data_IF_133895317605
#
_entry.id   IF_133895317605
#
_cell.length_a   1.000
_cell.length_b   1.000
_cell.length_c   1.000
_cell.angle_alpha   90.00
_cell.angle_beta   90.00
_cell.angle_gamma   90.00
#
_symmetry.space_group_name_H-M   'P 1'
#
loop_
_entity.id
_entity.type
_entity.pdbx_description
1 polymer ?
#
# COMPACT_ATOMS: atom_id res chain seq x y z
N UNK A 1 2.73 -5.68 18.17
CA UNK A 1 2.85 -6.82 17.24
C UNK A 1 4.32 -7.28 17.16
N UNK A 2 4.53 -8.11 17.21
CA UNK A 2 5.59 -9.10 16.90
C UNK A 2 6.42 -8.25 15.19
N UNK A 3 7.19 -7.63 15.04
CA UNK A 3 7.98 -6.89 13.64
C UNK A 3 8.19 -8.08 13.23
N UNK A 4 8.05 -8.13 11.66
CA UNK A 4 8.44 -8.88 10.81
C UNK A 4 9.40 -8.15 9.71
N UNK A 5 10.12 -8.62 8.83
CA UNK A 5 10.97 -8.65 7.72
C UNK A 5 9.93 -8.03 6.40
N UNK A 6 9.84 -6.53 6.39
CA UNK A 6 9.61 -5.78 5.29
C UNK A 6 10.25 -4.99 4.35
N UNK A 7 9.88 -5.77 3.01
CA UNK A 7 10.29 -4.56 1.74
C UNK A 7 10.33 -3.09 2.01
N UNK A 8 9.83 -2.63 2.26
CA UNK A 8 10.01 -1.19 2.65
C UNK A 8 9.42 -0.52 1.55
N UNK A 9 9.74 -1.27 -0.01
CA UNK A 9 9.37 -0.21 -1.44
C UNK A 9 8.26 -1.29 -2.10
N UNK A 10 7.26 -2.06 -1.60
CA UNK A 10 6.38 -2.35 -1.97
C UNK A 10 5.32 -1.73 -3.21
N UNK A 11 5.32 -1.97 -4.13
CA UNK A 11 4.60 -1.34 -5.43
C UNK A 11 4.95 -2.13 -7.01
N UNK A 12 3.67 -1.69 -8.20
CA UNK A 12 3.80 -2.68 -9.27
C UNK A 12 5.09 -2.75 -9.88
N UNK A 13 5.74 -1.43 -9.79
CA UNK A 13 7.17 -1.73 -10.42
C UNK A 13 8.44 -2.63 -9.64
N UNK A 14 8.06 -3.17 -8.62
CA UNK A 14 9.12 -3.64 -8.20
C UNK A 14 8.79 -5.43 -8.08
N UNK A 15 7.63 -5.84 -9.00
CA UNK A 15 7.03 -7.13 -8.76
C UNK A 15 6.95 -7.58 -10.68
N UNK A 16 7.80 -8.73 -10.73
CA UNK A 16 8.08 -9.15 -12.28
C UNK A 16 7.00 -10.26 -11.77
N UNK A 17 6.11 -10.23 -13.21
CA UNK A 17 5.25 -11.71 -13.72
C UNK A 17 5.99 -12.26 -15.05
N UNK A 18 5.54 -13.92 -14.62
CA UNK A 18 6.27 -14.54 -15.27
C UNK A 18 5.49 -14.67 -16.63
N UNK A 19 6.32 -15.32 -17.67
CA UNK A 19 5.88 -15.18 -19.09
C UNK A 19 5.74 -16.72 -20.01
N UNK A 20 4.66 -16.72 -19.99
CA UNK A 20 4.52 -17.97 -21.09
C UNK A 20 5.63 -18.10 -22.00
N UNK A 21 5.30 -19.09 -22.57
CA UNK A 21 6.65 -19.89 -24.00
C UNK A 21 6.09 -19.16 -25.18
N UNK A 22 5.27 -18.75 -25.42
CA UNK A 22 4.55 -17.63 -26.42
C UNK A 22 5.07 -16.26 -26.26
N UNK A 23 5.17 -15.42 -25.12
CA UNK A 23 5.43 -14.17 -24.70
C UNK A 23 4.49 -13.93 -24.20
N UNK A 24 3.41 -14.41 -23.48
CA UNK A 24 2.00 -13.68 -22.63
C UNK A 24 2.52 -13.48 -21.19
N UNK A 25 2.09 -12.77 -20.82
CA UNK A 25 2.14 -12.48 -19.40
C UNK A 25 1.18 -13.10 -19.06
N UNK A 26 1.46 -13.87 -17.47
CA UNK A 26 1.17 -14.78 -16.58
C UNK A 26 0.65 -14.41 -15.58
N UNK A 27 0.01 -14.63 -14.47
CA UNK A 27 -0.49 -14.56 -13.08
C UNK A 27 0.34 -14.85 -11.82
N UNK A 28 1.55 -15.28 -12.12
CA UNK A 28 2.34 -15.84 -11.38
C UNK A 28 3.34 -14.91 -10.98
N UNK A 29 3.75 -14.60 -10.09
CA UNK A 29 4.69 -13.57 -9.67
C UNK A 29 6.05 -14.15 -9.81
N UNK A 30 6.94 -13.95 -10.98
CA UNK A 30 8.44 -14.46 -11.23
C UNK A 30 9.75 -13.72 -9.85
N UNK A 31 9.53 -12.71 -9.95
CA UNK A 31 9.93 -12.17 -8.68
C UNK A 31 10.10 -11.03 -8.14
N UNK A 32 10.20 -10.51 -7.09
CA UNK A 32 10.11 -8.92 -5.93
C UNK A 32 11.38 -8.66 -6.19
N UNK A 33 11.44 -7.60 -6.74
CA UNK A 33 13.08 -7.04 -6.73
C UNK A 33 12.95 -5.73 -5.87
N UNK A 34 14.61 -5.37 -5.89
CA UNK A 34 14.66 -3.90 -5.06
C UNK A 34 14.35 -4.01 -3.60
N UNK A 35 14.81 -4.57 -2.92
CA UNK A 35 15.28 -4.61 -1.61
C UNK A 35 16.01 -4.03 -0.96
N UNK A 36 16.00 -2.76 -1.19
CA UNK A 36 17.37 -1.84 -0.91
C UNK A 36 16.63 -0.78 0.32
N UNK A 37 15.47 -0.64 0.58
CA UNK A 37 14.77 -0.13 1.82
C UNK A 37 14.46 -1.28 2.65
N UNK A 38 14.77 -2.63 2.91
CA UNK A 38 14.42 -3.71 3.71
C UNK A 38 14.68 -3.43 5.19
N UNK A 39 13.68 -3.49 6.14
CA UNK A 39 13.75 -2.87 7.42
C UNK A 39 13.02 -4.18 8.19
N UNK A 40 12.89 -3.59 9.46
CA UNK A 40 11.79 -4.90 10.35
C UNK A 40 10.77 -3.56 10.52
N UNK A 41 9.54 -4.53 10.28
CA UNK A 41 8.26 -3.21 10.57
C UNK A 41 7.58 -4.28 10.66
N UNK A 42 5.91 -3.49 10.45
CA UNK A 42 4.58 -3.85 11.13
C UNK A 42 4.41 -5.10 9.57
N UNK A 43 3.59 -5.92 9.82
CA UNK A 43 2.94 -6.99 9.47
C UNK A 43 2.01 -6.22 7.70
N UNK A 44 1.57 -5.39 7.82
CA UNK A 44 0.93 -4.54 7.24
C UNK A 44 2.10 -2.92 6.57
N UNK A 45 2.64 -3.20 6.21
CA UNK A 45 3.37 -2.07 6.02
C UNK A 45 3.72 -2.26 4.44
N UNK A 46 4.11 -3.18 3.84
CA UNK A 46 4.30 -3.80 2.67
C UNK A 46 2.40 -3.47 1.94
N UNK A 47 1.62 -4.18 2.61
CA UNK A 47 0.25 -4.21 2.08
C UNK A 47 -0.03 -2.78 1.94
N UNK A 48 -0.40 -2.28 2.37
CA UNK A 48 -0.87 -0.44 3.00
C UNK A 48 -0.18 0.16 1.67
N UNK A 49 1.32 -0.48 1.67
CA UNK A 49 2.28 0.04 0.58
C UNK A 49 1.56 -0.13 -0.65
N UNK A 50 1.26 -1.01 -0.42
CA UNK A 50 1.03 -1.85 -2.65
C UNK A 50 -0.16 -1.08 -2.74
N UNK A 51 -1.60 -1.37 -1.63
CA UNK A 51 -2.45 -0.97 -1.81
C UNK A 51 -2.74 0.73 -2.17
N UNK A 52 -2.00 1.76 -1.66
CA UNK A 52 -2.00 3.24 -1.40
C UNK A 52 -1.34 3.54 -3.19
N UNK A 53 -0.26 2.74 -3.46
CA UNK A 53 0.76 3.54 -4.93
C UNK A 53 0.13 2.72 -5.83
N UNK A 54 -0.46 1.36 -5.64
CA UNK A 54 -1.03 0.74 -6.98
C UNK A 54 -2.17 0.87 -7.05
N UNK A 55 -3.33 1.39 -6.06
CA UNK A 55 -4.66 0.91 -6.49
C UNK A 55 -5.14 2.97 -6.44
N UNK A 56 -6.15 2.99 -7.36
CA UNK A 56 -6.89 4.18 -7.00
C UNK A 56 -7.46 4.66 -5.74
N UNK A 57 -8.27 5.20 -5.60
CA UNK A 57 -9.29 5.63 -3.78
C UNK A 57 -10.06 4.58 -4.30
N UNK A 58 -10.97 4.56 -5.33
CA UNK A 58 -12.04 3.44 -5.36
C UNK A 58 -11.92 2.16 -5.49
N UNK A 59 -10.46 1.60 -6.38
CA UNK A 59 -10.24 0.12 -5.97
C UNK A 59 -9.13 -0.23 -4.68
N UNK A 60 -8.85 0.71 -4.28
CA UNK A 60 -8.65 0.71 -2.91
C UNK A 60 -9.42 0.18 -1.64
N UNK A 61 -10.44 1.37 -1.43
CA UNK A 61 -11.74 1.57 -0.35
C UNK A 61 -12.35 -0.17 -0.47
N UNK A 62 -12.68 -1.05 -1.95
CA UNK A 62 -13.25 -2.01 -2.13
C UNK A 62 -12.31 -2.93 -1.63
N UNK A 63 -10.75 -2.64 -2.10
CA UNK A 63 -10.13 -4.31 -1.39
C UNK A 63 -9.18 -4.36 -0.26
N UNK A 64 -9.14 -2.97 0.62
CA UNK A 64 -9.07 -2.92 1.97
C UNK A 64 -9.58 -4.40 2.83
N UNK A 65 -10.73 -4.43 2.92
CA UNK A 65 -11.03 -5.48 3.61
C UNK A 65 -10.74 -6.25 3.51
N UNK A 66 -11.04 -7.15 2.04
CA UNK A 66 -10.98 -7.90 1.37
C UNK A 66 -9.33 -8.41 1.89
N UNK A 67 -7.87 -7.75 1.43
CA UNK A 67 -6.86 -8.06 1.30
C UNK A 67 -6.38 -8.02 2.33
N UNK A 68 -6.68 -8.00 3.93
CA UNK A 68 -6.60 -8.20 5.00
C UNK A 68 -7.00 -9.32 5.45
N UNK A 69 -7.93 -9.77 5.04
CA UNK A 69 -8.77 -10.95 5.21
C UNK A 69 -7.78 -12.21 4.46
N UNK A 70 -7.83 -11.37 3.64
CA UNK A 70 -7.02 -13.14 2.50
C UNK A 70 -5.74 -13.24 2.74
N UNK A 71 -5.02 -12.01 3.67
CA UNK A 71 -3.33 -11.84 4.25
C UNK A 71 -4.07 -12.57 5.37
N UNK A 72 -4.51 -12.45 6.46
CA UNK A 72 -4.94 -13.23 7.38
C UNK A 72 -5.04 -14.57 7.43
N UNK A 73 -6.07 -15.27 6.06
CA UNK A 73 -6.21 -17.19 5.92
C UNK A 73 -5.15 -16.90 5.26
N UNK A 74 -4.01 -16.12 4.52
CA UNK A 74 -2.50 -16.79 4.33
C UNK A 74 -2.26 -17.21 5.18
N UNK A 75 -1.37 -16.87 6.08
CA UNK A 75 -0.97 -16.72 7.65
C UNK A 75 -2.16 -18.17 8.30
N UNK A 76 -3.33 -18.39 8.54
CA UNK A 76 -3.73 -19.24 9.14
C UNK A 76 -3.39 -20.48 8.28
N UNK A 77 -3.14 -20.61 6.83
CA UNK A 77 -2.93 -21.54 6.40
C UNK A 77 -0.98 -22.15 6.89
N UNK A 78 -0.35 -21.08 6.43
CA UNK A 78 0.70 -21.35 7.05
C UNK A 78 1.25 -21.90 8.44
N UNK A 79 0.47 -21.42 9.39
CA UNK A 79 0.40 -22.04 10.64
C UNK A 79 -0.57 -23.41 10.75
N UNK A 80 -0.87 -24.02 9.77
CA UNK A 80 -1.30 -25.72 9.47
C UNK A 80 -2.91 -25.09 10.17
N UNK A 81 -3.80 -23.95 9.55
CA UNK A 81 -4.92 -24.31 10.33
C UNK A 81 -5.32 -23.58 11.74
N UNK A 82 -4.56 -23.52 12.47
CA UNK A 82 -4.56 -23.52 13.31
C UNK A 82 -4.32 -21.81 13.82
N UNK A 83 -5.66 -21.22 13.82
CA UNK A 83 -5.74 -19.57 14.36
C UNK A 83 -4.83 -19.14 15.59
N UNK A 84 -4.60 -20.11 16.27
CA UNK A 84 -4.44 -20.34 18.08
C UNK A 84 -2.68 -19.40 18.15
N UNK A 85 -2.11 -20.09 17.09
CA UNK A 85 -0.74 -20.37 16.68
C UNK A 85 -0.51 -18.70 16.23
N UNK A 86 -1.09 -17.54 15.49
CA UNK A 86 -1.19 -16.60 14.71
C UNK A 86 -1.07 -15.46 16.00
N UNK A 87 0.43 -15.00 15.63
CA UNK A 87 0.58 -14.34 16.84
C UNK A 87 0.10 -12.61 16.78
N UNK A 88 -1.25 -12.69 15.94
CA UNK A 88 -2.11 -11.23 15.66
C UNK A 88 -3.64 -12.05 15.62
N UNK A 89 -4.58 -11.14 16.08
CA UNK A 89 -5.78 -11.25 15.47
C UNK A 89 -5.92 -10.10 14.28
N UNK A 90 -6.89 -10.74 13.67
CA UNK A 90 -7.58 -9.68 12.40
C UNK A 90 -8.03 -8.02 13.04
N UNK A 91 -8.15 -7.52 14.03
CA UNK A 91 -8.71 -6.66 14.31
C UNK A 91 -7.31 -5.83 14.47
N UNK A 92 -5.90 -6.58 15.10
CA UNK A 92 -4.65 -6.11 15.14
C UNK A 92 -4.15 -5.71 13.92
N UNK A 93 -4.45 -6.50 12.86
CA UNK A 93 -3.55 -6.08 11.75
C UNK A 93 -4.60 -5.22 10.73
N UNK A 94 -6.40 -4.84 11.28
CA UNK A 94 -6.73 -4.18 10.48
C UNK A 94 -6.48 -2.72 11.16
N UNK A 95 -5.60 -2.76 12.72
CA UNK A 95 -5.61 -1.45 13.31
C UNK A 95 -3.82 -1.02 12.81
N UNK A 96 -3.07 -2.20 12.45
CA UNK A 96 -1.39 -1.71 12.09
C UNK A 96 -1.54 -1.30 10.70
N UNK A 97 -3.03 -1.97 9.34
CA UNK A 97 -3.06 -1.27 8.40
C UNK A 97 -3.38 0.17 8.54
N UNK A 98 -4.20 0.51 9.41
CA UNK A 98 -4.66 1.64 9.68
C UNK A 98 -3.28 2.53 9.72
N UNK A 99 -2.47 2.35 10.78
CA UNK A 99 -1.49 3.26 11.08
C UNK A 99 -0.78 3.30 9.69
N UNK A 100 -0.42 1.86 8.97
CA UNK A 100 0.54 1.76 8.08
C UNK A 100 0.35 2.82 7.26
N UNK A 101 -1.36 2.87 6.71
CA UNK A 101 -1.68 3.87 5.87
C UNK A 101 -1.77 5.07 5.74
N UNK A 102 -1.52 5.87 6.63
CA UNK A 102 -1.51 6.90 7.02
C UNK A 102 -0.04 7.51 6.74
N UNK A 103 1.28 6.78 7.00
CA UNK A 103 2.57 6.98 6.67
C UNK A 103 2.70 6.63 4.92
N UNK A 104 1.63 5.76 4.43
CA UNK A 104 2.08 5.76 3.07
C UNK A 104 1.23 6.44 2.33
N UNK A 105 0.40 6.93 3.14
CA UNK A 105 -0.42 8.33 1.83
C UNK A 105 0.19 9.72 2.21
N UNK A 106 1.38 9.98 3.21
CA UNK A 106 1.67 10.66 3.05
C UNK A 106 3.17 10.51 1.89
N UNK A 107 3.52 9.39 2.50
CA UNK A 107 4.97 9.36 1.03
C UNK A 107 4.14 9.24 -0.22
N UNK A 108 3.00 8.55 -0.83
CA UNK A 108 2.89 8.83 -2.23
C UNK A 108 2.52 10.04 -2.48
N UNK A 109 2.15 11.23 -1.50
CA UNK A 109 1.88 12.86 -1.58
C UNK A 109 3.28 13.38 -1.88
N UNK A 110 4.71 12.86 -0.94
CA UNK A 110 6.07 13.18 -1.14
C UNK A 110 6.53 12.60 -2.52
N UNK A 111 6.00 11.99 -3.03
CA UNK A 111 6.59 10.93 -4.01
C UNK A 111 5.94 11.11 -5.27
N UNK A 112 4.86 12.04 -5.36
CA UNK A 112 4.51 12.42 -6.95
C UNK A 112 4.92 12.71 -7.72
N UNK A 113 6.09 14.03 -7.67
CA UNK A 113 6.70 13.98 -8.98
C UNK A 113 7.63 13.46 -9.25
N UNK A 114 7.96 12.18 -8.58
CA UNK A 114 8.74 10.97 -8.96
C UNK A 114 8.41 10.00 -9.29
N UNK A 115 7.28 9.83 -8.94
CA UNK A 115 6.55 8.25 -10.03
C UNK A 115 5.32 9.08 -10.87
N UNK A 116 5.30 10.39 -11.20
CA UNK A 116 4.60 10.87 -12.24
C UNK A 116 4.85 12.04 -13.27
N UNK A 117 6.13 12.68 -12.17
CA UNK A 117 6.92 13.53 -13.17
C UNK A 117 6.84 15.06 -12.37
N UNK A 118 7.34 15.80 -12.56
CA UNK A 118 7.65 17.09 -11.97
C UNK A 118 6.13 18.17 -12.36
N UNK A 119 5.94 19.17 -11.67
CA UNK A 119 4.67 20.22 -12.10
C UNK A 119 5.33 21.25 -13.07
N UNK A 120 6.65 21.20 -13.29
CA UNK A 120 7.26 22.70 -14.05
C UNK A 120 7.24 21.82 -15.51
N UNK A 121 7.21 21.17 -15.93
CA UNK A 121 6.58 19.86 -16.90
C UNK A 121 5.47 20.35 -17.69
N UNK A 122 4.51 21.21 -17.08
CA UNK A 122 3.08 21.78 -17.24
C UNK A 122 3.06 22.36 -18.34
N UNK A 123 4.18 23.04 -18.93
CA UNK A 123 3.86 24.23 -19.83
C UNK A 123 4.35 23.67 -20.88
N UNK A 124 5.36 22.17 -20.85
CA UNK A 124 6.15 21.53 -22.24
C UNK A 124 5.22 20.11 -22.53
N UNK A 125 3.98 19.84 -21.33
CA UNK A 125 3.44 18.58 -21.63
C UNK A 125 1.85 19.11 -22.73
N UNK A 126 2.65 19.49 -23.57
CA UNK A 126 1.61 19.28 -24.89
C UNK A 126 1.14 18.05 -25.56
N UNK A 127 1.20 16.69 -24.28
CA UNK A 127 0.74 15.48 -24.93
C UNK A 127 -0.08 15.45 -23.76
N UNK A 128 -1.54 15.13 -24.12
CA UNK A 128 -2.75 15.11 -23.27
C UNK A 128 -2.39 13.79 -22.24
N UNK A 129 -1.94 12.42 -22.68
CA UNK A 129 -1.63 11.33 -22.05
C UNK A 129 -0.85 11.41 -20.82
N UNK A 130 0.37 12.55 -21.30
CA UNK A 130 0.80 12.56 -19.65
C UNK A 130 0.05 13.44 -18.90
N UNK A 131 -0.50 14.84 -19.54
CA UNK A 131 -1.31 15.10 -17.93
C UNK A 131 -1.87 14.88 -17.78
N UNK A 132 -3.01 13.78 -18.28
CA UNK A 132 -4.26 13.06 -18.04
C UNK A 132 -3.27 11.87 -16.90
N UNK A 133 -2.17 11.39 -16.86
CA UNK A 133 -1.19 10.38 -15.80
C UNK A 133 -1.05 11.01 -14.71
N UNK A 134 -0.44 12.32 -14.97
CA UNK A 134 -0.45 12.90 -13.99
C UNK A 134 -1.60 13.89 -12.98
N UNK A 135 -2.37 13.88 -13.67
CA UNK A 135 -3.77 14.12 -12.69
C UNK A 135 -4.26 13.16 -12.24
N UNK A 136 -4.10 12.03 -12.94
CA UNK A 136 -4.64 10.61 -12.10
C UNK A 136 -3.73 10.00 -10.61
N UNK A 137 -2.39 10.58 -10.85
CA UNK A 137 -1.00 10.62 -9.85
C UNK A 137 -2.23 11.68 -9.00
N UNK A 138 -2.14 12.48 -8.74
CA UNK A 138 -3.06 13.66 -7.94
C UNK A 138 -4.17 13.22 -7.51
N UNK A 139 -5.10 13.01 -7.85
CA UNK A 139 -6.62 12.74 -8.03
C UNK A 139 -6.16 11.06 -6.69
N UNK A 140 -5.23 10.56 -7.05
CA UNK A 140 -4.79 9.26 -5.82
C UNK A 140 -4.44 9.92 -4.56
N UNK A 141 -3.84 10.43 -4.86
CA UNK A 141 -3.09 11.12 -3.70
C UNK A 141 -3.91 11.71 -2.91
N UNK A 142 -4.86 12.73 -3.50
CA UNK A 142 -5.74 13.49 -2.71
C UNK A 142 -6.69 12.41 -2.20
N UNK A 143 -7.33 11.40 -2.34
CA UNK A 143 -7.93 10.35 -1.92
C UNK A 143 -7.43 9.88 -1.16
N UNK A 144 -5.99 9.09 -1.19
CA UNK A 144 -5.21 8.61 0.00
C UNK A 144 -5.04 9.73 1.35
N UNK A 145 -4.76 11.06 0.94
CA UNK A 145 -4.65 11.87 1.99
C UNK A 145 -6.14 11.94 2.78
N UNK A 146 -7.39 12.47 1.51
CA UNK A 146 -8.68 12.51 2.63
C UNK A 146 -9.12 11.47 3.19
N UNK A 147 -9.01 9.77 2.84
CA UNK A 147 -9.20 8.80 3.58
C UNK A 147 -8.17 8.55 4.89
N UNK A 148 -7.14 9.33 4.73
CA UNK A 148 -6.02 9.31 5.72
C UNK A 148 -6.54 9.94 7.09
N UNK A 149 -7.20 11.59 6.71
CA UNK A 149 -7.47 12.45 7.28
C UNK A 149 -9.04 11.81 8.42
N UNK A 150 -10.11 11.21 7.63
CA UNK A 150 -10.85 10.60 8.28
C UNK A 150 -10.43 10.01 9.48
N UNK A 151 -9.44 8.81 9.02
CA UNK A 151 -8.82 8.10 10.04
C UNK A 151 -8.29 8.98 11.43
N UNK A 152 -7.71 9.96 11.05
CA UNK A 152 -6.84 11.10 11.94
C UNK A 152 -7.97 11.41 12.50
N UNK A 153 -9.49 12.42 12.17
CA UNK A 153 -10.51 12.40 12.97
C UNK A 153 -11.09 11.61 13.83
N UNK A 154 -10.99 10.65 13.41
CA UNK A 154 -12.47 9.44 13.99
C UNK A 154 -11.19 8.15 14.87
N UNK A 155 -10.96 6.98 14.73
CA UNK A 155 -10.72 5.84 15.26
C UNK A 155 -9.00 6.27 16.32
N UNK A 156 -8.40 7.01 15.13
CA UNK A 156 -6.98 7.34 15.44
C UNK A 156 -6.95 8.65 16.43
N UNK A 157 -7.84 9.21 15.98
CA UNK A 157 -8.23 10.74 17.37
C UNK A 157 -8.18 10.08 18.65
N UNK A 158 -8.90 9.17 19.18
CA UNK A 158 -9.15 8.76 20.37
C UNK A 158 -7.90 7.87 20.82
N UNK A 159 -6.96 7.40 20.03
CA UNK A 159 -5.72 7.24 19.81
C UNK A 159 -4.57 7.84 20.54
N UNK A 160 -4.43 9.09 19.34
CA UNK A 160 -3.53 10.36 19.94
C UNK A 160 -3.80 10.58 21.36
N UNK A 161 -4.77 10.69 21.56
CA UNK A 161 -5.31 11.93 22.55
C UNK A 161 -4.82 10.71 23.80
N UNK A 162 -5.27 9.61 23.77
CA UNK A 162 -4.92 9.26 24.80
C UNK A 162 -3.53 9.32 24.94
N UNK A 163 -3.01 9.07 24.37
CA UNK A 163 -1.01 8.90 24.32
C UNK A 163 -0.44 10.90 24.66
N UNK A 164 -1.45 11.57 24.56
CA UNK A 164 -0.98 12.71 24.74
C UNK A 164 -0.29 13.67 23.35
N UNK A 165 -0.21 12.64 22.29
CA UNK A 165 0.48 13.19 20.77
C UNK A 165 -0.67 14.27 20.12
#
# INVERSE_FOLDING_TARGET
MPSILVHGDMHMGNIMFSIDKNGNICNEIAAIVDWQTLHEGSAMSDLARFLVFCGDGVVRRQSEAMAIEFYYECLKKEFGGDASKIPYSIEQLQKAYNFAFLTQAFFLLADLDFFYGPIKDRKELNDGIKMAYYDYGVLKALHAYRDADKLLQGEMKEYFDKYGI
#
